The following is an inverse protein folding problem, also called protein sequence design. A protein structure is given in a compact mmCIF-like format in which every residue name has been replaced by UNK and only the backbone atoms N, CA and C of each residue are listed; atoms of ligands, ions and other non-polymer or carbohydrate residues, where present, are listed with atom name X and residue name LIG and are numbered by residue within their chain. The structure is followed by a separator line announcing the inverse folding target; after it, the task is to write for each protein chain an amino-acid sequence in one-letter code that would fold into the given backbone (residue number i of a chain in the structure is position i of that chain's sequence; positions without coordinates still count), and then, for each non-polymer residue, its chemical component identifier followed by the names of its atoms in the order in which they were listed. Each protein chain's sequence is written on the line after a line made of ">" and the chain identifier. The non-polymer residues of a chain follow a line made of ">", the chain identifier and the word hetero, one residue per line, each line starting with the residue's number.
data_IF_796865539830
#
_entry.id   IF_796865539830
#
_cell.length_a   1.000
_cell.length_b   1.000
_cell.length_c   1.000
_cell.angle_alpha   90.00
_cell.angle_beta   90.00
_cell.angle_gamma   90.00
#
_symmetry.space_group_name_H-M   'P 1'
#
loop_
_entity.id
_entity.type
_entity.pdbx_description
1 polymer ?
#
# COMPACT_ATOMS: atom_id res chain seq x y z
N UNK A 1 1.75 2.88 -2.59
CA UNK A 1 3.24 2.14 -2.02
C UNK A 1 4.40 3.02 -2.78
N UNK A 2 5.40 3.09 -1.25
CA UNK A 2 6.41 4.50 -1.62
C UNK A 2 7.07 3.59 -2.83
N UNK A 3 7.15 2.38 -2.95
CA UNK A 3 8.40 1.65 -3.80
C UNK A 3 7.42 2.17 -5.36
N UNK A 4 6.25 1.73 -5.19
CA UNK A 4 5.89 1.79 -6.69
C UNK A 4 6.26 3.34 -7.20
N UNK A 5 5.97 3.99 -6.29
CA UNK A 5 5.95 5.35 -7.07
C UNK A 5 6.96 6.07 -7.26
N UNK A 6 8.02 5.42 -6.65
CA UNK A 6 9.75 5.35 -7.13
C UNK A 6 9.91 4.92 -8.04
N UNK A 7 9.19 4.08 -8.73
CA UNK A 7 9.10 3.26 -9.97
C UNK A 7 8.25 3.96 -10.99
N UNK A 8 7.30 4.14 -10.98
CA UNK A 8 6.87 5.43 -11.51
C UNK A 8 6.76 6.32 -11.63
N UNK A 9 7.40 7.63 -10.76
CA UNK A 9 7.62 8.52 -10.81
C UNK A 9 9.04 9.12 -11.41
N UNK A 10 9.83 7.86 -11.27
CA UNK A 10 11.69 7.77 -11.83
C UNK A 10 12.07 7.14 -12.72
N UNK A 11 11.96 5.43 -12.71
CA UNK A 11 12.72 4.33 -13.01
C UNK A 11 12.11 4.24 -14.46
N UNK A 12 10.72 4.37 -14.69
CA UNK A 12 10.10 3.63 -15.77
C UNK A 12 10.54 4.82 -16.70
N UNK A 13 10.09 6.65 -16.19
CA UNK A 13 10.23 7.56 -17.11
C UNK A 13 11.69 7.67 -17.54
N UNK A 14 12.74 7.22 -16.50
CA UNK A 14 14.06 7.21 -16.86
C UNK A 14 14.18 6.43 -18.53
N UNK A 15 13.66 5.15 -18.32
CA UNK A 15 13.81 3.62 -19.37
C UNK A 15 12.63 4.62 -20.87
N UNK A 16 11.84 5.32 -20.71
CA UNK A 16 11.33 5.99 -21.75
C UNK A 16 11.61 6.92 -22.62
N UNK A 17 12.51 7.95 -21.37
CA UNK A 17 13.36 8.78 -22.21
C UNK A 17 14.78 7.88 -23.08
N UNK A 18 15.11 7.06 -22.11
CA UNK A 18 15.95 6.12 -22.91
C UNK A 18 15.25 5.63 -24.42
N UNK A 19 14.54 5.15 -24.36
CA UNK A 19 14.14 4.49 -25.40
C UNK A 19 13.56 5.45 -26.77
N UNK A 20 13.34 6.92 -26.32
CA UNK A 20 12.96 8.02 -26.91
C UNK A 20 13.86 8.38 -27.77
N UNK A 21 14.91 8.77 -27.20
CA UNK A 21 16.44 9.16 -27.45
C UNK A 21 17.09 8.09 -28.57
N UNK A 22 16.74 6.57 -28.09
CA UNK A 22 16.83 5.46 -28.94
C UNK A 22 16.30 5.35 -30.76
N UNK A 23 14.93 6.39 -30.65
CA UNK A 23 14.23 6.67 -31.72
C UNK A 23 12.90 5.87 -31.72
N UNK A 24 12.60 5.51 -30.67
CA UNK A 24 11.53 4.91 -30.71
C UNK A 24 10.31 6.11 -30.39
N UNK A 25 9.82 6.62 -31.77
CA UNK A 25 8.44 6.95 -31.14
C UNK A 25 6.66 6.64 -30.38
N UNK A 26 6.39 5.81 -29.96
CA UNK A 26 5.57 5.35 -29.01
C UNK A 26 6.41 4.61 -27.93
N UNK A 27 6.91 5.20 -26.92
CA UNK A 27 7.56 4.05 -26.30
C UNK A 27 6.22 3.45 -25.05
N UNK A 28 5.31 4.69 -25.17
CA UNK A 28 3.67 4.44 -24.08
C UNK A 28 3.12 2.84 -24.38
N UNK A 29 3.13 2.59 -25.49
CA UNK A 29 2.59 1.06 -26.03
C UNK A 29 3.26 0.31 -25.90
N UNK A 30 4.49 -0.08 -25.81
CA UNK A 30 5.73 -0.86 -25.42
C UNK A 30 5.84 -0.87 -23.85
N UNK A 31 5.56 0.19 -23.24
CA UNK A 31 5.71 -0.29 -21.42
C UNK A 31 4.33 -0.73 -21.16
N UNK A 32 3.26 -0.19 -21.72
CA UNK A 32 1.81 -0.67 -21.49
C UNK A 32 2.04 -2.21 -21.61
N UNK A 33 2.31 -2.75 -22.96
CA UNK A 33 2.74 -4.26 -23.18
C UNK A 33 3.69 -4.78 -22.23
N UNK A 34 4.83 -4.44 -21.77
CA UNK A 34 5.93 -4.90 -20.80
C UNK A 34 5.58 -5.06 -19.58
N UNK A 35 5.35 -4.10 -18.80
CA UNK A 35 4.64 -3.44 -17.50
C UNK A 35 3.76 -3.23 -16.85
N UNK A 36 2.58 -3.12 -18.04
CA UNK A 36 1.27 -3.11 -17.36
C UNK A 36 0.47 -3.85 -17.84
N UNK A 37 -0.80 -3.95 -17.15
CA UNK A 37 -1.86 -4.88 -16.76
C UNK A 37 -2.52 -5.61 -17.79
N UNK A 38 -2.77 -4.95 -19.12
CA UNK A 38 -3.41 -5.76 -20.23
C UNK A 38 -2.03 -6.60 -20.86
N UNK A 39 -0.44 -6.54 -19.96
CA UNK A 39 0.39 -6.97 -20.82
C UNK A 39 0.24 -8.61 -20.83
N UNK A 40 0.48 -9.93 -21.62
CA UNK A 40 -0.05 -11.00 -22.51
C UNK A 40 0.08 -11.69 -20.56
N UNK A 41 -1.05 -12.31 -20.69
CA UNK A 41 -1.20 -13.64 -19.32
C UNK A 41 -0.62 -14.73 -19.80
N UNK A 42 0.68 -14.83 -20.42
CA UNK A 42 1.50 -15.62 -20.73
C UNK A 42 2.98 -16.49 -19.80
N UNK A 43 3.35 -17.02 -20.55
CA UNK A 43 4.56 -17.84 -20.18
C UNK A 43 5.75 -16.56 -19.44
N UNK A 44 5.61 -15.45 -20.44
CA UNK A 44 6.32 -14.05 -20.17
C UNK A 44 5.96 -13.36 -18.75
N UNK A 45 5.07 -13.79 -18.28
CA UNK A 45 4.50 -13.04 -16.82
C UNK A 45 5.48 -13.04 -15.76
N UNK A 46 5.95 -14.32 -15.46
CA UNK A 46 7.01 -14.50 -14.81
C UNK A 46 8.37 -13.79 -15.00
N UNK A 47 8.76 -13.14 -15.94
CA UNK A 47 9.94 -12.72 -16.36
C UNK A 47 10.11 -11.56 -16.05
N UNK A 48 8.58 -11.04 -16.53
CA UNK A 48 7.90 -9.82 -16.46
C UNK A 48 8.02 -9.39 -14.14
N UNK A 49 7.69 -10.37 -13.87
CA UNK A 49 7.76 -10.05 -12.53
C UNK A 49 8.66 -9.98 -12.18
N UNK A 50 10.28 -11.04 -12.44
CA UNK A 50 11.33 -11.07 -12.57
C UNK A 50 11.84 -9.74 -12.88
N UNK A 51 11.86 -8.71 -14.08
CA UNK A 51 12.63 -8.10 -13.85
C UNK A 51 12.13 -6.83 -13.14
N UNK A 52 10.79 -6.81 -12.79
CA UNK A 52 10.54 -5.60 -11.67
C UNK A 52 10.73 -6.24 -10.16
N UNK A 53 11.75 -7.29 -9.47
CA UNK A 53 12.18 -7.86 -8.99
C UNK A 53 13.77 -7.75 -8.81
N UNK A 54 14.58 -8.14 -9.86
CA UNK A 54 15.44 -7.77 -10.06
C UNK A 54 15.95 -6.56 -10.63
N UNK A 55 15.51 -5.42 -11.44
CA UNK A 55 15.69 -4.37 -12.15
C UNK A 55 14.93 -3.40 -10.47
N UNK A 56 13.82 -2.77 -11.51
CA UNK A 56 13.13 -1.59 -10.79
C UNK A 56 12.85 -1.54 -9.11
N UNK A 57 12.76 -3.06 -8.41
CA UNK A 57 12.80 -2.82 -7.51
C UNK A 57 13.99 -2.22 -6.62
N UNK A 58 15.28 -3.19 -6.88
CA UNK A 58 16.19 -2.23 -6.42
C UNK A 58 16.69 -0.90 -6.93
N UNK A 59 16.68 -0.42 -8.11
CA UNK A 59 16.71 0.83 -8.42
C UNK A 59 15.68 1.90 -7.68
N UNK A 60 14.97 1.60 -7.55
CA UNK A 60 13.47 2.49 -6.31
C UNK A 60 14.22 2.18 -4.94
N UNK A 61 14.69 1.26 -4.24
CA UNK A 61 15.72 1.05 -3.38
C UNK A 61 16.73 1.82 -2.84
N UNK A 62 17.48 1.75 -4.17
CA UNK A 62 18.97 2.83 -4.13
C UNK A 62 18.45 4.32 -4.47
N UNK A 63 17.51 4.57 -5.10
CA UNK A 63 16.88 6.14 -4.85
C UNK A 63 16.23 6.18 -3.53
N UNK A 64 15.97 5.36 -3.03
CA UNK A 64 15.29 6.29 -1.59
C UNK A 64 16.55 5.93 -0.97
N UNK A 65 17.19 4.78 -0.81
CA UNK A 65 18.51 5.01 0.38
C UNK A 65 19.58 6.03 0.16
N UNK A 66 19.29 6.83 -1.19
CA UNK A 66 19.78 7.94 -1.29
C UNK A 66 19.38 9.46 -0.52
N UNK A 67 17.80 9.04 -1.10
CA UNK A 67 17.02 10.34 -0.44
C UNK A 67 16.80 10.22 1.29
N UNK A 68 17.25 8.73 1.85
CA UNK A 68 17.38 9.23 3.30
C UNK A 68 18.34 9.55 3.74
N UNK A 69 19.58 9.85 3.63
CA UNK A 69 20.61 10.54 3.38
C UNK A 69 20.75 12.16 3.21
N UNK A 70 19.60 12.56 2.21
CA UNK A 70 19.87 13.61 2.15
C UNK A 70 19.49 14.66 2.92
N UNK A 71 20.01 15.49 2.79
CA UNK A 71 19.91 16.97 3.45
C UNK A 71 19.15 18.19 2.89
N UNK A 72 17.72 18.32 3.44
CA UNK A 72 17.30 19.65 2.21
C UNK A 72 17.85 20.76 2.04
N UNK A 73 19.11 21.33 2.76
CA UNK A 73 19.79 22.44 2.50
C UNK A 73 20.93 22.01 1.51
N UNK A 74 20.99 21.23 0.94
CA UNK A 74 21.94 21.16 -0.07
C UNK A 74 20.69 21.02 -1.32
N UNK A 75 20.83 22.22 -2.32
CA UNK A 75 20.35 22.16 -3.53
C UNK A 75 21.23 21.76 -4.53
N UNK A 76 22.39 21.13 -4.46
CA UNK A 76 23.12 20.17 -5.42
C UNK A 76 23.26 19.02 -5.47
N UNK A 77 22.33 18.24 -4.32
CA UNK A 77 22.67 16.77 -4.28
C UNK A 77 21.60 16.56 -5.33
N UNK A 78 22.21 14.91 -6.00
CA UNK A 78 21.78 14.36 -7.36
C UNK A 78 22.27 13.00 -7.29
N UNK A 79 21.21 12.07 -8.09
CA UNK A 79 21.93 10.99 -8.04
C UNK A 79 21.63 11.27 -10.06
N UNK A 80 23.21 10.93 -10.58
CA UNK A 80 24.13 10.86 -11.55
C UNK A 80 24.45 9.59 -11.92
N UNK A 81 23.38 8.26 -12.56
CA UNK A 81 24.05 6.66 -12.45
C UNK A 81 23.47 6.69 -13.51
N UNK A 82 24.18 5.44 -14.35
CA UNK A 82 23.28 4.34 -15.32
C UNK A 82 22.75 3.09 -14.16
N UNK A 83 21.66 2.79 -14.68
CA UNK A 83 21.15 1.45 -13.73
C UNK A 83 21.73 0.59 -13.69
N UNK A 84 22.88 -0.25 -14.21
CA UNK A 84 24.23 -0.59 -13.87
C UNK A 84 25.12 -0.45 -12.63
N UNK A 85 25.20 0.80 -12.32
CA UNK A 85 25.86 1.07 -11.15
C UNK A 85 24.62 1.62 -10.05
N UNK A 86 23.79 1.61 -10.01
CA UNK A 86 22.72 2.04 -9.20
C UNK A 86 22.01 0.09 -8.59
N UNK A 87 22.49 -0.71 -9.39
CA UNK A 87 22.25 -2.02 -8.75
C UNK A 87 23.30 -3.14 -7.91
N UNK A 88 23.06 -2.94 -6.96
CA UNK A 88 23.80 -3.69 -5.55
C UNK A 88 24.13 -5.35 -6.60
N UNK A 89 23.39 -6.41 -7.20
CA UNK A 89 23.26 -7.18 -7.77
C UNK A 89 23.32 -7.20 -9.12
N UNK A 90 23.95 -8.20 -10.55
CA UNK A 90 23.10 -8.28 -11.24
C UNK A 90 22.20 -9.27 -11.42
N UNK A 91 21.75 -8.39 -12.45
CA UNK A 91 19.90 -9.52 -12.84
C UNK A 91 20.97 -10.47 -13.75
N UNK A 92 19.88 -11.65 -13.59
CA UNK A 92 19.65 -12.93 -14.12
C UNK A 92 20.54 -12.40 -15.88
N UNK A 93 20.83 -13.79 -16.44
CA UNK A 93 21.23 -13.46 -17.65
C UNK A 93 19.69 -13.63 -18.53
N UNK A 94 19.16 -14.42 -17.98
CA UNK A 94 17.21 -14.59 -18.74
C UNK A 94 16.55 -13.33 -18.41
N UNK A 95 16.74 -12.82 -17.53
CA UNK A 95 15.79 -11.31 -17.17
C UNK A 95 16.64 -10.49 -18.04
N UNK A 96 18.23 -10.23 -18.61
CA UNK A 96 18.59 -9.58 -19.21
C UNK A 96 18.14 -9.88 -20.73
N UNK A 97 18.14 -10.86 -21.35
CA UNK A 97 18.22 -11.57 -22.76
C UNK A 97 16.54 -11.42 -22.80
N UNK A 98 15.85 -11.57 -21.71
CA UNK A 98 14.24 -11.31 -22.08
C UNK A 98 13.95 -9.97 -21.94
N UNK A 99 14.61 -8.90 -21.74
CA UNK A 99 14.00 -7.34 -21.75
C UNK A 99 14.74 -6.56 -22.57
N UNK A 100 16.13 -7.37 -22.88
CA UNK A 100 16.81 -6.43 -23.77
C UNK A 100 16.82 -7.02 -25.42
N UNK A 101 15.88 -8.08 -25.35
CA UNK A 101 15.69 -8.68 -26.42
C UNK A 101 14.20 -8.42 -26.72
N UNK A 102 13.06 -7.98 -26.08
CA UNK A 102 11.87 -6.86 -26.46
C UNK A 102 12.36 -5.69 -26.80
N UNK A 103 13.36 -5.06 -26.34
CA UNK A 103 13.44 -3.37 -26.14
C UNK A 103 14.39 -3.55 -27.77
N UNK A 104 15.12 -4.47 -27.99
CA UNK A 104 16.11 -4.51 -29.42
C UNK A 104 14.74 -4.72 -30.63
N UNK A 105 13.86 -5.45 -30.17
CA UNK A 105 12.61 -6.25 -31.18
C UNK A 105 11.81 -4.73 -31.78
N UNK A 106 11.74 -3.75 -30.77
CA UNK A 106 10.92 -3.06 -30.85
C UNK A 106 11.50 -1.56 -31.50
N UNK A 107 13.46 -1.55 -31.36
CA UNK A 107 13.88 -0.40 -31.88
C UNK A 107 14.83 -1.12 -33.38
N UNK A 108 13.99 -1.23 -34.05
CA UNK A 108 14.50 -1.40 -35.96
C UNK A 108 15.25 -1.99 -36.48
N UNK A 109 16.24 -3.17 -35.14
CA UNK A 109 17.04 -3.54 -35.58
C UNK A 109 18.90 -2.97 -35.19
N UNK A 110 18.20 -1.69 -35.60
CA UNK A 110 20.01 -1.47 -35.81
C UNK A 110 20.42 -0.10 -34.94
N UNK A 111 19.95 -0.02 -33.76
CA UNK A 111 20.72 0.56 -32.72
C UNK A 111 20.54 -0.72 -31.65
N UNK A 112 21.37 -0.75 -30.86
CA UNK A 112 21.87 -2.02 -29.79
C UNK A 112 21.42 -1.09 -28.09
N UNK A 113 20.61 -1.83 -28.04
CA UNK A 113 20.02 -1.15 -26.64
C UNK A 113 19.80 -1.85 -25.47
N UNK A 114 20.65 -1.80 -24.24
CA UNK A 114 20.67 -2.40 -22.81
C UNK A 114 20.32 -1.72 -21.71
N UNK A 115 19.59 -1.87 -21.34
CA UNK A 115 18.31 -1.57 -19.94
C UNK A 115 19.43 -1.20 -19.05
N UNK A 116 20.61 -1.79 -18.65
CA UNK A 116 21.78 -1.41 -18.00
C UNK A 116 22.81 -0.17 -18.09
N UNK A 117 22.49 0.52 -19.55
CA UNK A 117 23.36 1.33 -19.81
C UNK A 117 22.35 2.82 -19.36
N UNK A 118 21.04 2.54 -19.47
CA UNK A 118 19.89 3.68 -19.43
C UNK A 118 20.32 4.73 -18.26
N UNK A 119 20.66 5.66 -18.27
CA UNK A 119 20.72 6.92 -17.06
C UNK A 119 19.95 7.22 -16.52
N UNK A 120 20.20 7.66 -15.39
CA UNK A 120 19.17 8.01 -14.04
C UNK A 120 19.54 9.17 -13.80
N UNK A 121 19.22 10.46 -14.10
CA UNK A 121 19.09 11.44 -13.25
C UNK A 121 18.49 12.30 -12.71
N UNK A 122 18.53 12.21 -11.38
CA UNK A 122 17.61 12.63 -10.13
C UNK A 122 18.53 13.75 -9.20
N UNK A 123 17.37 15.00 -9.48
CA UNK A 123 17.54 16.16 -8.33
C UNK A 123 17.26 15.63 -7.34
N UNK A 124 17.64 15.40 -5.70
CA UNK A 124 16.68 15.20 -4.84
C UNK A 124 16.20 15.93 -3.97
N UNK A 125 16.07 17.16 -4.57
CA UNK A 125 15.09 18.34 -4.41
C UNK A 125 13.79 17.91 -5.08
N UNK A 126 13.83 17.55 -5.95
CA UNK A 126 12.71 17.46 -7.22
C UNK A 126 11.99 16.01 -6.29
N UNK A 127 12.65 15.24 -5.92
CA UNK A 127 11.63 13.93 -5.05
C UNK A 127 11.25 14.40 -3.66
N UNK A 128 12.42 15.73 -2.70
CA UNK A 128 12.09 16.17 -1.72
C UNK A 128 10.14 16.96 -2.16
N UNK A 129 10.34 17.30 -2.90
CA UNK A 129 9.02 18.06 -3.74
C UNK A 129 7.50 16.96 -3.67
N UNK A 130 7.98 16.07 -4.48
CA UNK A 130 6.84 15.31 -4.40
C UNK A 130 5.78 14.63 -3.52
N UNK A 131 7.24 14.84 -1.93
CA UNK A 131 6.05 14.38 -0.74
C UNK A 131 5.31 15.91 -0.54
N UNK A 132 5.74 17.07 -0.56
CA UNK A 132 5.01 17.79 -0.52
C UNK A 132 3.53 18.18 -1.12
N UNK A 133 3.61 18.31 -2.56
CA UNK A 133 2.74 18.10 -3.86
C UNK A 133 1.68 17.34 -3.49
N UNK A 134 1.87 16.00 -2.74
CA UNK A 134 0.42 15.05 -3.13
C UNK A 134 0.78 14.10 -4.12
N UNK A 135 1.69 13.67 -4.76
CA UNK A 135 1.98 12.97 -5.85
C UNK A 135 3.06 11.87 -5.39
N UNK A 136 3.52 11.69 -3.89
CA UNK A 136 3.91 10.40 -3.36
C UNK A 136 2.19 9.46 -2.83
N UNK A 137 1.71 8.82 -2.91
CA UNK A 137 0.86 7.93 -2.35
C UNK A 137 0.94 8.26 -1.00
N UNK A 138 1.51 8.05 0.27
CA UNK A 138 1.52 8.13 1.01
C UNK A 138 1.31 9.63 1.53
N UNK A 139 0.98 10.96 1.20
CA UNK A 139 0.89 11.67 1.72
C UNK A 139 -0.24 11.82 1.65
N UNK A 140 -1.51 11.18 1.33
CA UNK A 140 -2.59 11.85 1.52
C UNK A 140 -2.90 11.17 3.18
N UNK A 141 -2.61 9.84 3.37
CA UNK A 141 -3.02 9.00 4.57
C UNK A 141 -2.07 10.03 5.80
N UNK A 142 -0.48 10.51 5.48
CA UNK A 142 -0.09 11.54 6.60
C UNK A 142 -0.96 12.66 6.34
N UNK A 143 -1.32 13.25 5.88
CA UNK A 143 -2.11 14.63 5.77
C UNK A 143 -3.40 14.18 6.89
N UNK A 144 -4.10 12.96 6.72
CA UNK A 144 -5.36 12.43 7.41
C UNK A 144 -5.01 12.01 8.95
N UNK A 145 -3.35 11.75 9.24
CA UNK A 145 -3.03 11.74 10.38
C UNK A 145 -2.57 12.80 11.35
N UNK A 146 -2.05 13.80 10.24
CA UNK A 146 -2.18 14.75 10.96
C UNK A 146 -3.44 15.61 11.54
N UNK A 147 -4.51 16.05 10.97
CA UNK A 147 -5.55 16.28 11.19
C UNK A 147 -6.17 15.69 12.46
N UNK A 148 -6.15 14.03 12.81
CA UNK A 148 -6.20 13.51 13.50
C UNK A 148 -5.61 13.49 15.38
N UNK A 149 -4.27 14.16 14.69
CA UNK A 149 -3.45 14.16 15.99
C UNK A 149 -3.82 15.65 16.02
N UNK A 150 -4.15 16.44 15.69
CA UNK A 150 -4.39 17.89 16.10
C UNK A 150 -6.18 18.26 16.61
N UNK A 151 -6.80 17.07 16.09
CA UNK A 151 -8.50 17.38 16.73
C UNK A 151 -8.25 16.42 17.70
N UNK A 152 -7.53 15.10 18.15
CA UNK A 152 -7.76 14.88 19.90
C UNK A 152 -6.74 15.39 20.47
N UNK A 153 -6.34 16.79 20.09
CA UNK A 153 -5.09 17.41 20.43
C UNK A 153 -4.30 16.83 21.45
N UNK A 154 -3.52 16.09 20.49
CA UNK A 154 -2.48 15.09 21.23
C UNK A 154 -1.00 16.14 21.94
N UNK A 155 -0.40 15.53 22.51
CA UNK A 155 0.93 15.88 23.38
C UNK A 155 1.90 16.21 22.15
N UNK A 156 2.12 14.91 22.08
CA UNK A 156 3.50 14.58 21.46
C UNK A 156 3.36 13.80 20.25
N UNK A 157 4.07 13.57 19.09
CA UNK A 157 3.75 13.13 17.98
C UNK A 157 5.23 11.95 17.73
N UNK A 158 5.41 10.99 18.12
CA UNK A 158 7.00 10.09 17.96
C UNK A 158 6.53 9.34 16.56
N UNK A 159 7.27 10.11 15.20
CA UNK A 159 7.47 9.06 14.22
C UNK A 159 8.25 8.21 14.36
N UNK A 160 7.97 6.80 14.07
CA UNK A 160 8.57 5.61 14.05
C UNK A 160 7.92 4.95 12.08
N UNK A 161 9.04 3.70 12.30
CA UNK A 161 9.14 2.78 11.27
C UNK A 161 9.80 3.59 10.17
N UNK A 162 10.54 2.20 9.12
CA UNK A 162 11.05 2.94 8.29
C UNK A 162 10.68 4.38 7.37
N UNK A 163 9.65 4.38 7.14
CA UNK A 163 9.28 5.85 6.26
C UNK A 163 9.86 7.08 6.77
N UNK A 164 9.60 6.87 8.25
CA UNK A 164 9.76 8.68 9.19
C UNK A 164 11.31 8.39 8.92
N UNK A 165 12.19 7.80 8.24
CA UNK A 165 13.67 8.14 7.99
C UNK A 165 13.33 9.30 7.07
N UNK A 166 12.16 9.45 5.46
CA UNK A 166 12.68 10.08 4.61
C UNK A 166 12.50 11.48 5.15
N UNK A 167 13.15 12.42 4.89
CA UNK A 167 12.96 13.79 5.09
C UNK A 167 11.90 14.58 4.57
N UNK A 168 11.16 14.26 3.63
CA UNK A 168 9.81 14.15 2.60
C UNK A 168 8.98 14.53 3.96
N UNK A 169 8.90 12.97 4.44
CA UNK A 169 7.80 12.52 5.64
C UNK A 169 7.80 13.63 7.08
N UNK A 170 8.88 14.08 7.46
CA UNK A 170 9.04 14.88 8.58
C UNK A 170 8.99 16.57 8.15
N UNK A 171 9.63 16.38 6.93
CA UNK A 171 9.16 18.35 6.42
C UNK A 171 7.62 18.37 6.41
N UNK A 172 7.04 17.36 6.09
CA UNK A 172 5.60 17.13 5.54
C UNK A 172 4.80 17.93 6.59
N UNK A 173 5.31 16.57 7.83
CA UNK A 173 4.60 16.67 9.30
C UNK A 173 4.60 18.13 9.94
N UNK A 174 6.13 18.87 9.48
CA UNK A 174 6.73 19.74 9.74
C UNK A 174 5.69 21.45 9.40
N UNK A 175 5.88 20.88 8.11
CA UNK A 175 4.72 22.31 7.37
C UNK A 175 3.34 21.82 7.62
N UNK A 176 2.85 20.61 7.76
CA UNK A 176 1.21 20.49 8.17
C UNK A 176 1.33 21.12 9.52
N UNK A 177 2.10 21.11 10.87
CA UNK A 177 1.87 21.82 11.78
C UNK A 177 0.91 21.14 12.32
N UNK A 178 0.32 19.94 12.74
CA UNK A 178 -0.79 19.61 13.71
C UNK A 178 -0.40 19.58 15.34
N UNK A 179 1.12 20.05 15.52
CA UNK A 179 1.74 20.28 16.79
C UNK A 179 2.85 21.19 16.51
N UNK A 180 3.27 21.58 17.44
CA UNK A 180 4.51 22.60 17.70
C UNK A 180 5.63 21.86 16.86
N UNK A 181 6.66 22.29 16.66
CA UNK A 181 7.80 21.54 15.70
C UNK A 181 8.40 20.83 17.17
N UNK A 182 8.73 20.97 18.31
CA UNK A 182 9.46 20.64 19.29
C UNK A 182 8.90 19.48 19.85
N UNK A 183 7.51 19.35 19.80
CA UNK A 183 6.53 18.42 19.87
C UNK A 183 6.56 17.31 18.87
N UNK A 184 7.20 17.29 17.88
CA UNK A 184 6.99 16.37 16.87
C UNK A 184 8.36 15.54 16.61
N UNK A 185 8.67 14.55 17.31
CA UNK A 185 9.67 13.69 17.86
C UNK A 185 10.00 12.51 16.84
N UNK A 186 11.28 12.12 15.89
CA UNK A 186 11.59 12.01 14.70
C UNK A 186 12.01 10.52 16.01
N UNK A 187 12.01 9.75 16.15
CA UNK A 187 12.57 8.16 16.57
C UNK A 187 13.81 7.96 16.22
N UNK A 188 14.05 7.81 15.12
CA UNK A 188 15.25 7.95 14.27
C UNK A 188 16.49 8.76 15.02
N UNK A 189 17.37 8.18 15.12
CA UNK A 189 18.74 8.63 15.96
C UNK A 189 18.02 9.32 17.37
N UNK A 190 17.06 9.08 18.14
CA UNK A 190 16.74 9.72 19.63
C UNK A 190 17.27 8.97 20.24
N UNK A 191 18.33 9.32 21.47
CA UNK A 191 18.97 9.66 22.36
C UNK A 191 18.25 8.37 23.19
N UNK A 192 18.74 7.22 23.53
CA UNK A 192 17.77 5.98 24.76
C UNK A 192 19.56 6.12 25.66
N UNK A 193 20.74 6.34 25.29
CA UNK A 193 21.55 5.45 26.66
C UNK A 193 21.69 4.34 25.75
N UNK A 194 22.60 3.25 27.08
CA UNK A 194 22.97 2.12 26.44
C UNK A 194 21.17 0.82 27.19
N UNK A 195 20.58 1.35 27.52
CA UNK A 195 19.41 0.39 27.53
C UNK A 195 18.40 -0.28 26.28
N UNK A 196 18.88 0.44 25.78
CA UNK A 196 17.91 0.19 24.35
C UNK A 196 18.51 -0.91 23.23
N UNK A 197 17.76 -1.71 23.12
CA UNK A 197 18.85 -2.92 22.89
C UNK A 197 19.76 -3.24 21.35
N UNK A 198 19.18 -2.30 20.37
CA UNK A 198 19.36 -2.17 19.46
C UNK A 198 20.00 -0.73 19.06
N UNK A 199 20.68 -0.26 19.83
CA UNK A 199 20.93 1.37 20.12
C UNK A 199 22.88 1.01 19.43
N UNK A 200 22.87 2.22 18.48
CA UNK A 200 24.27 2.68 18.01
C UNK A 200 24.85 3.91 18.60
N UNK A 201 25.74 3.62 19.11
CA UNK A 201 26.43 4.99 19.89
C UNK A 201 24.93 5.71 20.56
N UNK A 202 24.49 4.65 21.55
CA UNK A 202 23.49 5.14 22.56
C UNK A 202 22.12 5.99 22.00
N UNK A 203 21.97 5.53 20.80
CA UNK A 203 20.79 6.10 20.13
C UNK A 203 19.93 5.27 18.98
N UNK A 204 18.64 4.99 18.72
CA UNK A 204 17.95 4.72 17.88
C UNK A 204 18.31 4.38 16.30
N UNK A 205 19.09 3.32 16.47
CA UNK A 205 19.82 3.21 14.31
C UNK A 205 18.52 2.83 13.67
N UNK A 206 17.84 2.15 13.79
CA UNK A 206 16.67 1.92 13.27
C UNK A 206 15.09 1.87 13.79
N UNK A 207 14.39 2.97 13.29
CA UNK A 207 12.85 3.49 14.07
C UNK A 207 12.09 2.41 13.86
N UNK A 208 12.04 1.34 13.06
CA UNK A 208 11.44 -0.35 12.88
C UNK A 208 11.06 -1.03 14.51
N UNK A 209 12.77 -0.95 14.87
CA UNK A 209 13.12 -1.70 15.77
C UNK A 209 11.87 -0.99 17.51
N UNK A 210 11.49 -0.13 17.43
CA UNK A 210 10.97 0.35 18.02
C UNK A 210 9.41 -0.56 18.71
N UNK A 211 9.04 -0.67 17.56
CA UNK A 211 7.51 -2.08 17.75
C UNK A 211 7.75 -3.39 18.78
N UNK A 212 9.51 -4.06 18.33
CA UNK A 212 10.28 -5.35 18.95
C UNK A 212 10.22 -4.71 20.42
N UNK A 213 10.93 -3.39 20.79
CA UNK A 213 11.37 -2.99 21.95
C UNK A 213 10.11 -3.11 22.74
N UNK A 214 9.09 -2.19 22.05
CA UNK A 214 7.70 -2.34 22.74
C UNK A 214 7.25 -3.68 23.13
N UNK A 215 7.33 -4.74 22.40
CA UNK A 215 6.56 -5.82 22.42
C UNK A 215 7.57 -6.35 23.34
N UNK A 216 8.52 -6.18 23.71
CA UNK A 216 9.48 -6.98 24.67
C UNK A 216 8.88 -6.13 26.15
N UNK A 217 9.12 -4.90 26.15
CA UNK A 217 8.73 -4.22 27.28
C UNK A 217 7.28 -4.70 28.01
N UNK A 218 6.51 -5.21 27.12
CA UNK A 218 5.41 -5.86 27.67
C UNK A 218 5.58 -7.22 28.11
N UNK A 219 5.99 -8.14 27.35
CA UNK A 219 6.52 -9.18 28.14
C UNK A 219 7.29 -9.46 29.44
N UNK A 220 8.18 -8.14 29.97
CA UNK A 220 9.00 -8.01 30.81
C UNK A 220 8.08 -7.22 31.93
N UNK A 221 7.24 -6.44 31.69
CA UNK A 221 5.79 -5.99 32.87
C UNK A 221 4.85 -7.45 33.14
N UNK A 222 4.91 -8.17 32.05
CA UNK A 222 3.73 -9.44 32.96
C UNK A 222 4.85 -10.27 34.28
N UNK A 223 6.11 -10.97 33.26
CA UNK A 223 6.93 -11.04 34.48
C UNK A 223 7.03 -10.28 35.57
N UNK A 224 6.66 -8.94 35.60
CA UNK A 224 7.24 -8.35 37.07
C UNK A 224 8.41 -8.06 36.38
N UNK A 225 9.54 -8.05 35.88
CA UNK A 225 11.09 -7.99 35.21
C UNK A 225 11.34 -6.35 35.20
N UNK A 226 10.73 -5.75 35.17
CA UNK A 226 11.17 -4.07 35.19
C UNK A 226 10.96 -3.63 36.16
N UNK A 227 12.18 -2.93 36.52
CA UNK A 227 12.51 -2.23 38.05
C UNK A 227 12.18 -0.75 37.94
N UNK A 228 11.37 -0.46 38.60
CA UNK A 228 11.30 1.08 38.68
C UNK A 228 10.58 1.50 37.71
N UNK A 229 9.57 1.12 36.74
CA UNK A 229 8.87 0.59 35.74
C UNK A 229 7.42 0.13 35.69
N UNK A 230 6.11 0.81 36.03
CA UNK A 230 4.96 0.16 36.09
C UNK A 230 3.94 0.18 34.79
N UNK A 231 3.95 -1.14 34.31
CA UNK A 231 2.95 -0.99 33.15
C UNK A 231 2.03 -2.42 33.25
N UNK A 232 0.64 -1.72 32.73
CA UNK A 232 0.09 -2.63 32.92
C UNK A 232 -0.49 -3.37 31.88
N UNK A 233 0.55 -4.27 31.33
CA UNK A 233 0.79 -4.65 29.66
C UNK A 233 -0.65 -6.33 29.59
N UNK A 234 -0.97 -6.62 30.71
CA UNK A 234 -2.03 -7.30 31.16
C UNK A 234 -3.80 -6.93 30.70
N UNK A 235 -3.94 -5.68 30.52
CA UNK A 235 -4.76 -4.78 30.11
C UNK A 235 -5.08 -4.56 28.56
N UNK A 236 -3.88 -4.82 28.22
CA UNK A 236 -4.15 -5.23 26.21
C UNK A 236 -4.61 -5.72 26.05
N UNK A 237 -5.67 -5.70 25.38
CA UNK A 237 -6.50 -6.80 24.26
C UNK A 237 -6.84 -6.37 22.85
N UNK A 238 -6.80 -7.30 22.20
CA UNK A 238 -6.82 -6.97 21.03
C UNK A 238 -8.77 -6.49 20.32
N UNK A 239 -8.82 -5.75 19.94
CA UNK A 239 -10.35 -4.85 19.78
C UNK A 239 -10.16 -4.58 18.35
N UNK A 240 -11.71 -4.67 17.45
CA UNK A 240 -11.98 -4.35 16.46
C UNK A 240 -11.80 -3.10 15.85
N UNK A 241 -11.05 -2.74 15.00
CA UNK A 241 -11.26 -0.94 14.68
C UNK A 241 -12.30 -0.79 13.28
N UNK A 242 -12.71 -1.52 12.86
CA UNK A 242 -13.81 -1.82 11.99
C UNK A 242 -15.13 -1.02 12.56
N UNK A 243 -15.33 0.40 12.15
CA UNK A 243 -16.56 1.11 12.35
C UNK A 243 -17.63 1.30 11.39
N UNK A 244 -16.87 1.77 10.23
CA UNK A 244 -18.22 2.19 8.62
C UNK A 244 -17.56 0.67 7.98
N UNK A 245 -18.40 -0.10 7.24
CA UNK A 245 -18.00 -1.44 5.96
C UNK A 245 -18.66 -1.04 4.78
N UNK A 246 -18.41 -0.80 3.83
CA UNK A 246 -18.68 -0.44 2.79
C UNK A 246 -17.96 -0.77 1.36
N UNK A 247 -18.53 -0.69 0.22
CA UNK A 247 -17.53 -0.83 -1.02
C UNK A 247 -16.86 0.19 -0.85
N UNK A 248 -15.57 -0.49 -1.48
CA UNK A 248 -14.33 0.57 -1.75
C UNK A 248 -14.16 0.95 -3.33
N UNK A 249 -13.55 2.02 -3.66
CA UNK A 249 -14.06 3.01 -4.72
C UNK A 249 -12.25 2.64 -5.00
N UNK A 250 -12.17 3.77 -6.20
CA UNK A 250 -10.45 3.85 -6.31
C UNK A 250 -9.55 4.73 -5.48
N UNK A 251 -8.60 4.11 -5.20
CA UNK A 251 -7.60 4.81 -4.36
C UNK A 251 -8.04 4.06 -2.85
N UNK A 252 -8.78 3.29 -2.65
CA UNK A 252 -9.29 2.70 -1.46
C UNK A 252 -9.73 4.34 -0.59
N UNK A 253 -10.44 4.42 -1.29
CA UNK A 253 -11.99 5.37 -0.70
C UNK A 253 -13.00 5.18 -0.28
N UNK A 254 -13.82 4.85 1.02
CA UNK A 254 -14.86 4.69 1.42
C UNK A 254 -15.79 6.10 1.72
N UNK A 255 -16.27 6.22 0.49
CA UNK A 255 -17.43 7.45 0.87
C UNK A 255 -18.53 7.19 1.03
N UNK A 256 -19.04 8.56 2.10
CA UNK A 256 -20.82 7.98 2.74
C UNK A 256 -21.54 7.43 1.70
N UNK A 257 -21.48 7.12 0.78
CA UNK A 257 -22.64 7.13 -0.16
C UNK A 257 -22.06 5.56 -0.57
N UNK A 258 -21.12 4.90 0.07
CA UNK A 258 -20.89 3.61 -0.53
C UNK A 258 -20.85 3.01 0.86
N UNK A 259 -20.72 3.87 2.49
CA UNK A 259 -20.89 2.65 3.30
C UNK A 259 -22.39 1.79 3.81
N UNK A 260 -22.30 1.00 3.86
CA UNK A 260 -23.23 0.12 3.86
C UNK A 260 -24.16 -0.43 5.50
N UNK A 261 -22.71 -0.54 6.03
CA UNK A 261 -22.87 -0.85 7.51
C UNK A 261 -22.03 0.34 8.17
N UNK A 262 -22.85 0.78 9.60
CA UNK A 262 -22.47 1.99 10.16
C UNK A 262 -22.54 1.60 11.90
N UNK A 263 -21.41 2.08 12.58
CA UNK A 263 -21.54 2.35 13.59
C UNK A 263 -21.43 0.63 14.59
N UNK A 264 -20.03 -0.15 13.69
CA UNK A 264 -19.68 -1.46 13.61
C UNK A 264 -19.19 -1.28 14.94
N UNK A 265 -19.71 -2.35 16.36
CA UNK A 265 -18.84 -2.93 17.38
C UNK A 265 -18.89 -4.71 17.47
N UNK A 266 -18.05 -4.54 16.76
CA UNK A 266 -17.48 -6.24 17.12
C UNK A 266 -17.35 -6.48 18.97
N UNK A 267 -16.60 -5.72 19.33
CA UNK A 267 -16.26 -6.16 20.61
C UNK A 267 -17.70 -6.09 21.70
N UNK A 268 -18.85 -5.89 21.58
CA UNK A 268 -19.88 -5.94 21.75
C UNK A 268 -20.36 -7.85 21.57
N UNK A 269 -20.18 -8.89 22.43
CA UNK A 269 -20.50 -9.99 22.31
C UNK A 269 -22.21 -10.08 21.64
N UNK A 270 -22.85 -9.02 22.02
CA UNK A 270 -24.24 -9.24 21.35
C UNK A 270 -24.42 -8.31 19.57
N UNK A 271 -23.29 -7.54 19.49
CA UNK A 271 -23.45 -6.84 18.03
C UNK A 271 -24.17 -8.14 17.01
N UNK A 272 -24.91 -6.78 16.34
CA UNK A 272 -25.61 -8.06 15.14
C UNK A 272 -25.72 -6.54 13.95
N UNK A 273 -25.68 -6.89 12.86
CA UNK A 273 -25.58 -6.01 11.72
C UNK A 273 -26.84 -5.36 11.68
N UNK A 274 -27.35 -4.71 11.34
CA UNK A 274 -28.95 -3.48 10.62
C UNK A 274 -29.28 -4.61 10.26
N UNK A 275 -30.25 -5.17 10.24
CA UNK A 275 -31.21 -6.58 9.80
C UNK A 275 -31.99 -5.95 8.12
N UNK A 276 -32.60 -4.78 8.34
CA UNK A 276 -32.66 -3.73 7.06
C UNK A 276 -32.07 -3.43 6.01
N UNK A 277 -30.76 -3.43 6.43
CA UNK A 277 -29.10 -3.24 5.44
C UNK A 277 -29.02 -4.16 4.41
N UNK A 278 -28.73 -3.36 3.28
CA UNK A 278 -28.27 -4.11 2.15
C UNK A 278 -27.42 -3.70 1.07
N UNK A 279 -27.04 -4.06 0.47
CA UNK A 279 -26.49 -3.32 -0.83
C UNK A 279 -26.74 -4.43 -2.16
N UNK A 280 -26.03 -3.38 -2.83
CA UNK A 280 -26.81 -3.80 -4.61
C UNK A 280 -25.25 -4.14 -5.15
N UNK A 281 -24.96 -4.87 -6.23
CA UNK A 281 -24.05 -5.22 -6.92
C UNK A 281 -24.04 -5.68 -8.32
N UNK A 282 -23.43 -5.14 -9.39
CA UNK A 282 -23.92 -5.45 -10.35
C UNK A 282 -22.48 -6.26 -11.53
N UNK A 283 -21.67 -6.87 -10.43
CA UNK A 283 -20.51 -7.71 -10.52
C UNK A 283 -19.38 -7.75 -9.26
N UNK A 284 -18.41 -8.38 -9.37
CA UNK A 284 -17.53 -8.42 -8.41
C UNK A 284 -17.41 -7.06 -7.86
N UNK A 285 -17.22 -7.06 -6.24
CA UNK A 285 -16.67 -5.60 -5.83
C UNK A 285 -15.58 -6.26 -5.12
N UNK A 286 -15.18 -4.97 -4.09
CA UNK A 286 -14.08 -5.45 -2.53
C UNK A 286 -14.84 -3.84 -1.91
N UNK A 287 -15.03 -5.34 -0.94
CA UNK A 287 -15.49 -4.33 0.58
C UNK A 287 -14.48 -4.09 1.47
N UNK A 288 -14.18 -3.03 2.12
CA UNK A 288 -13.42 -2.33 2.79
C UNK A 288 -14.02 -1.47 3.86
N UNK A 289 -13.37 -1.04 4.85
CA UNK A 289 -13.43 -0.69 5.72
C UNK A 289 -13.18 0.82 6.35
N UNK A 290 -13.51 1.72 7.70
CA UNK A 290 -12.89 2.63 7.89
C UNK A 290 -13.12 2.90 9.42
N UNK A 291 -12.16 3.44 10.09
CA UNK A 291 -12.38 3.71 11.73
C UNK A 291 -13.38 5.17 11.57
N UNK A 292 -13.27 6.17 11.48
CA UNK A 292 -13.67 7.29 11.57
C UNK A 292 -15.29 7.83 10.44
N UNK A 293 -16.16 8.56 10.97
CA UNK A 293 -17.06 8.93 10.50
C UNK A 293 -16.29 10.35 9.41
N UNK A 294 -15.26 10.19 8.44
CA UNK A 294 -14.88 10.87 7.32
C UNK A 294 -14.33 10.34 6.18
N UNK A 295 -14.94 10.53 4.73
CA UNK A 295 -15.18 10.37 3.94
C UNK A 295 -13.78 10.34 3.27
N UNK A 296 -12.71 11.35 3.64
CA UNK A 296 -11.55 11.85 3.34
C UNK A 296 -10.60 10.62 4.38
N UNK A 297 -10.83 10.12 4.79
CA UNK A 297 -9.98 8.78 6.08
C UNK A 297 -9.93 8.02 4.76
N UNK A 298 -8.33 7.29 5.12
CA UNK A 298 -8.29 6.27 3.86
C UNK A 298 -9.08 4.82 4.15
N UNK A 299 -9.52 3.90 3.75
CA UNK A 299 -10.27 3.05 3.84
C UNK A 299 -9.09 1.86 3.83
N UNK A 300 -9.73 0.92 4.29
CA UNK A 300 -8.41 -0.72 4.05
C UNK A 300 -9.72 -1.41 3.52
N UNK A 301 -9.01 -2.28 2.41
CA UNK A 301 -9.44 -3.71 1.59
C UNK A 301 -9.95 -4.91 3.20
N UNK A 302 -11.28 -5.35 2.72
CA UNK A 302 -11.58 -6.41 3.96
C UNK A 302 -11.83 -7.72 2.93
N UNK A 303 -12.61 -7.54 2.16
CA UNK A 303 -13.11 -8.48 1.44
C UNK A 303 -13.29 -8.68 0.04
N UNK A 304 -13.40 -9.40 -0.87
CA UNK A 304 -13.95 -9.56 -2.57
C UNK A 304 -15.01 -10.06 -2.40
N UNK A 305 -15.56 -9.69 -2.87
CA UNK A 305 -17.54 -10.60 -3.41
C UNK A 305 -16.91 -10.77 -4.69
N UNK A 306 -17.37 -12.03 -4.95
CA UNK A 306 -17.55 -12.49 -6.76
C UNK A 306 -18.78 -13.36 -6.68
N UNK A 307 -18.72 -12.97 -8.30
CA UNK A 307 -20.09 -14.46 -8.75
C UNK A 307 -19.44 -15.65 -9.31
N UNK A 308 -19.71 -16.23 -8.69
CA UNK A 308 -18.67 -17.68 -8.72
C UNK A 308 -19.38 -18.61 -9.93
N UNK A 309 -20.92 -18.51 -10.26
CA UNK A 309 -21.87 -18.96 -10.78
C UNK A 309 -21.87 -18.47 -12.34
N UNK A 310 -22.00 -18.97 -13.20
CA UNK A 310 -21.33 -18.27 -14.63
C UNK A 310 -23.08 -18.31 -15.02
N UNK A 311 -23.95 -18.56 -14.72
CA UNK A 311 -25.24 -18.34 -14.99
C UNK A 311 -25.57 -17.69 -14.65
N UNK A 312 -25.67 -16.91 -13.53
CA UNK A 312 -25.72 -15.93 -12.47
C UNK A 312 -25.26 -14.61 -12.99
N UNK A 313 -24.16 -14.70 -13.50
CA UNK A 313 -23.03 -13.56 -13.94
C UNK A 313 -23.38 -13.35 -15.39
N UNK A 314 -23.99 -14.14 -15.90
CA UNK A 314 -24.63 -13.46 -16.93
C UNK A 314 -25.70 -12.88 -17.00
N UNK A 315 -26.74 -13.62 -16.30
CA UNK A 315 -28.32 -12.47 -15.59
C UNK A 315 -27.73 -10.90 -15.29
N UNK A 316 -26.66 -10.76 -14.01
CA UNK A 316 -26.36 -9.76 -13.75
C UNK A 316 -25.76 -8.59 -14.79
N UNK A 317 -25.33 -9.28 -15.63
CA UNK A 317 -24.22 -8.52 -16.20
C UNK A 317 -25.39 -7.90 -17.89
N UNK A 318 -26.63 -8.69 -17.70
CA UNK A 318 -27.95 -8.02 -18.81
C UNK A 318 -28.70 -6.99 -18.43
N UNK A 319 -28.27 -6.82 -17.04
CA UNK A 319 -29.05 -5.56 -16.37
C UNK A 319 -29.96 -6.00 -15.30
N UNK A 320 -29.34 -7.03 -13.98
CA UNK A 320 -29.67 -7.39 -13.30
C UNK A 320 -28.70 -6.98 -12.29
N UNK A 321 -29.37 -6.14 -10.74
CA UNK A 321 -29.03 -5.86 -9.73
C UNK A 321 -29.19 -7.25 -8.73
N UNK A 322 -27.87 -7.25 -8.26
CA UNK A 322 -28.01 -8.24 -6.67
C UNK A 322 -28.07 -7.67 -5.18
N UNK A 323 -29.16 -8.30 -4.61
CA UNK A 323 -29.40 -7.45 -3.27
C UNK A 323 -28.67 -8.21 -2.26
N UNK A 324 -27.60 -7.73 -1.88
CA UNK A 324 -27.10 -8.80 -0.83
C UNK A 324 -26.86 -8.14 0.81
N UNK A 325 -27.09 -8.75 1.76
CA UNK A 325 -27.21 -8.80 3.16
C UNK A 325 -26.15 -9.87 3.37
N UNK A 326 -25.57 -8.80 4.73
CA UNK A 326 -24.43 -9.65 5.06
C UNK A 326 -24.62 -10.01 6.93
N UNK A 327 -24.05 -10.95 7.94
CA UNK A 327 -24.21 -11.08 9.22
C UNK A 327 -22.73 -11.00 9.49
N UNK A 328 -22.66 -10.96 11.16
CA UNK A 328 -21.14 -11.11 11.76
C UNK A 328 -21.81 -12.59 12.00
N UNK A 329 -20.39 -13.01 12.25
CA UNK A 329 -20.07 -14.52 12.59
C UNK A 329 -19.19 -14.30 14.08
N UNK A 330 -19.55 -15.06 14.80
CA UNK A 330 -18.23 -15.13 16.06
C UNK A 330 -17.14 -16.52 15.68
N UNK A 331 -15.95 -15.75 16.09
CA UNK A 331 -15.10 -17.12 15.99
C UNK A 331 -15.29 -18.60 16.44
N UNK A 332 -14.99 -19.77 16.31
CA UNK A 332 -15.13 -21.02 16.07
C UNK A 332 -14.59 -21.25 18.00
N UNK A 333 -14.06 -20.14 17.92
CA UNK A 333 -13.10 -20.35 19.39
C UNK A 333 -12.73 -18.97 20.19
N UNK A 334 -12.49 -18.79 21.17
CA UNK A 334 -12.28 -17.41 21.70
C UNK A 334 -10.93 -16.73 21.18
N UNK A 335 -10.19 -17.61 20.30
CA UNK A 335 -8.77 -16.90 19.58
C UNK A 335 -8.79 -16.72 18.43
N UNK A 336 -10.25 -17.24 17.72
CA UNK A 336 -10.49 -17.02 15.92
C UNK A 336 -11.40 -15.70 16.06
N UNK A 337 -11.32 -15.20 14.97
CA UNK A 337 -11.80 -14.02 14.46
C UNK A 337 -12.95 -14.05 14.45
N UNK A 338 -14.18 -13.01 14.57
CA UNK A 338 -15.29 -12.55 14.24
C UNK A 338 -14.83 -12.33 12.90
N UNK A 339 -16.20 -12.68 11.68
CA UNK A 339 -16.45 -13.28 10.43
C UNK A 339 -17.81 -12.11 9.94
N UNK A 340 -17.67 -11.82 8.96
CA UNK A 340 -18.66 -11.80 8.21
C UNK A 340 -19.15 -12.92 6.96
N UNK A 341 -20.18 -12.80 6.72
CA UNK A 341 -20.62 -13.91 5.85
C UNK A 341 -21.66 -13.12 5.43
N UNK A 342 -22.65 -13.82 3.38
CA UNK A 342 -23.16 -13.24 3.05
C UNK A 342 -24.78 -14.14 3.81
N UNK A 343 -25.59 -13.20 4.50
CA UNK A 343 -26.94 -13.78 5.06
C UNK A 343 -27.88 -13.88 3.97
N UNK A 344 -28.20 -13.35 3.16
CA UNK A 344 -29.54 -13.43 1.84
C UNK A 344 -28.95 -12.60 0.44
N UNK A 345 -29.03 -13.57 -0.49
CA UNK A 345 -28.97 -12.86 -1.66
C UNK A 345 -29.95 -12.90 -2.34
N UNK A 346 -30.55 -11.94 -3.40
CA UNK A 346 -31.68 -11.52 -4.05
C UNK A 346 -31.59 -10.58 -5.28
N UNK A 347 -32.43 -11.10 -6.41
CA UNK A 347 -32.07 -10.57 -7.40
C UNK A 347 -33.19 -9.25 -7.55
N UNK A 348 -33.41 -8.45 -8.68
CA UNK A 348 -34.06 -7.09 -8.71
C UNK A 348 -35.56 -7.66 -8.44
N UNK A 349 -36.02 -8.75 -9.13
CA UNK A 349 -37.26 -9.31 -9.29
C UNK A 349 -37.48 -9.97 -8.05
N UNK A 350 -36.92 -10.29 -6.64
CA UNK A 350 -36.97 -10.77 -5.70
C UNK A 350 -36.72 -11.95 -5.49
N UNK A 351 -36.50 -12.85 -6.42
CA UNK A 351 -36.26 -14.03 -6.30
C UNK A 351 -34.06 -14.50 -5.81
N UNK A 352 -34.32 -15.27 -4.93
CA UNK A 352 -33.24 -16.12 -4.26
C UNK A 352 -32.09 -17.16 -5.18
N UNK A 353 -31.52 -16.30 -4.47
CA UNK A 353 -30.23 -16.52 -4.93
C UNK A 353 -29.32 -17.60 -3.85
N UNK A 354 -28.79 -18.83 -4.35
CA UNK A 354 -28.20 -19.86 -3.65
C UNK A 354 -26.85 -19.04 -3.26
N UNK A 355 -26.84 -19.74 -2.27
CA UNK A 355 -25.30 -18.32 -1.67
C UNK A 355 -24.05 -19.10 -1.84
N UNK A 356 -23.84 -20.52 -2.12
CA UNK A 356 -22.92 -21.36 -2.80
C UNK A 356 -22.70 -20.23 -4.57
N UNK A 357 -23.50 -19.44 -5.38
CA UNK A 357 -23.06 -18.71 -6.48
C UNK A 357 -22.48 -17.54 -6.10
N UNK A 358 -22.00 -17.31 -4.61
CA UNK A 358 -21.13 -16.19 -4.47
C UNK A 358 -20.37 -16.48 -3.42
N UNK A 359 -18.96 -16.02 -3.22
CA UNK A 359 -18.40 -15.88 -2.64
C UNK A 359 -17.56 -14.98 -2.36
N UNK A 360 -17.69 -14.80 -0.67
CA UNK A 360 -17.17 -13.40 0.13
C UNK A 360 -15.73 -13.87 0.20
N UNK A 361 -14.34 -13.43 -0.09
CA UNK A 361 -13.24 -13.95 0.47
C UNK A 361 -12.28 -12.42 1.51
N UNK A 362 -11.90 -13.47 1.88
CA UNK A 362 -10.92 -12.08 2.77
C UNK A 362 -9.56 -11.70 1.61
N UNK A 363 -9.53 -10.29 1.33
CA UNK A 363 -8.87 -9.38 0.48
C UNK A 363 -8.13 -8.35 1.20
N UNK A 364 -7.47 -8.50 1.34
CA UNK A 364 -6.45 -7.40 2.76
C UNK A 364 -5.28 -6.46 1.89
N UNK A 365 -5.46 -6.70 0.14
CA UNK A 365 -4.50 -6.03 -0.53
C UNK A 365 -5.18 -5.18 -1.03
N UNK A 366 -4.47 -3.86 -1.35
CA UNK A 366 -5.31 -2.78 -2.51
C UNK A 366 -5.02 -3.36 -3.79
N UNK A 367 -6.02 -4.17 -4.06
CA UNK A 367 -6.64 -3.70 -5.61
C UNK A 367 -6.78 -2.29 -5.36
N UNK A 368 -6.32 -1.81 -6.69
CA UNK A 368 -6.95 -0.73 -7.22
C UNK A 368 -8.03 -0.85 -7.84
N UNK A 369 -9.53 -1.19 -7.16
CA UNK A 369 -10.59 -1.17 -8.00
C UNK A 369 -10.95 -2.43 -8.55
N UNK A 370 -9.92 -3.11 -8.97
CA UNK A 370 -10.13 -4.79 -9.74
C UNK A 370 -10.09 -5.90 -8.66
N UNK A 371 -11.23 -7.10 -8.64
CA UNK A 371 -11.13 -7.95 -7.92
C UNK A 371 -10.10 -8.87 -8.59
N UNK A 372 -9.43 -8.65 -9.71
CA UNK A 372 -8.95 -9.70 -10.55
C UNK A 372 -7.78 -8.74 -10.59
N UNK A 373 -6.93 -7.78 -10.15
CA UNK A 373 -5.90 -7.16 -10.50
C UNK A 373 -4.83 -7.88 -8.83
N UNK A 374 -3.94 -8.45 -9.40
CA UNK A 374 -3.00 -9.06 -8.82
C UNK A 374 -1.93 -7.96 -8.14
N UNK A 375 -1.33 -8.16 -6.66
CA UNK A 375 -0.12 -7.01 -6.46
C UNK A 375 1.02 -7.00 -7.33
N UNK A 376 1.49 -6.02 -7.24
CA UNK A 376 2.38 -5.11 -8.55
C UNK A 376 3.78 -5.99 -8.19
N UNK A 377 4.31 -6.32 -7.08
CA UNK A 377 5.00 -7.17 -6.97
C UNK A 377 5.25 -8.53 -7.39
N UNK A 378 3.83 -9.30 -7.48
CA UNK A 378 3.23 -10.43 -8.14
C UNK A 378 3.62 -10.69 -9.73
N UNK A 379 2.31 -9.73 -10.02
CA UNK A 379 2.14 -9.54 -11.82
C UNK A 379 3.61 -8.46 -11.89
N UNK A 380 4.06 -8.25 -11.88
CA UNK A 380 5.25 -7.01 -11.95
C UNK A 380 4.84 -5.91 -12.77
N UNK A 381 3.26 -5.86 -12.58
CA UNK A 381 2.55 -4.75 -13.60
C UNK A 381 2.70 -3.37 -12.87
N UNK A 382 4.05 -2.26 -13.16
CA UNK A 382 4.06 -1.43 -12.48
C UNK A 382 3.82 -0.18 -13.08
N UNK A 383 3.54 -0.08 -14.30
CA UNK A 383 2.67 0.98 -15.29
C UNK A 383 1.73 1.34 -15.32
N UNK A 384 1.18 2.54 -15.25
CA UNK A 384 -0.17 2.86 -15.08
C UNK A 384 -0.25 3.66 -16.81
N UNK A 385 -1.32 3.66 -17.40
CA UNK A 385 -1.59 4.06 -18.80
C UNK A 385 -2.48 5.38 -18.14
#
# INVERSE_FOLDING_TARGET
>A
DILLDMIQLYVLPALQQALKSAGLLNTEVLMAKLFGHDGRTDAHSTLRQQVTLQIFMPLARTILENYERFDPLDSSAEIDATFAEMLTEPPTHKVLEYINGELQRALNGDQVFDILQVPLILKLNKLHGEFLSNRMSIVQTLRSMAEVVSLYSCDVLLLTGRPSRFPGVQALFRHLQPLPGSRILSLEGYHTSDWYPFNKLGRIDNPKSTAAVGAMLCLLALDLRLSSFWFRAGDFQPYSTIRYLGMLEADNLLSSSNVYYRDIDLDQPEFTLDSKASFRIRGGLCLGFRQLDNHRWPASPLYSLTITDHSLARKVAGDSELRIKLRVVAGEDPYSPERFEIADARLADGSRVPLAHLRLSLNTLSASGNSAAQYWIDSGSVFKK
#
